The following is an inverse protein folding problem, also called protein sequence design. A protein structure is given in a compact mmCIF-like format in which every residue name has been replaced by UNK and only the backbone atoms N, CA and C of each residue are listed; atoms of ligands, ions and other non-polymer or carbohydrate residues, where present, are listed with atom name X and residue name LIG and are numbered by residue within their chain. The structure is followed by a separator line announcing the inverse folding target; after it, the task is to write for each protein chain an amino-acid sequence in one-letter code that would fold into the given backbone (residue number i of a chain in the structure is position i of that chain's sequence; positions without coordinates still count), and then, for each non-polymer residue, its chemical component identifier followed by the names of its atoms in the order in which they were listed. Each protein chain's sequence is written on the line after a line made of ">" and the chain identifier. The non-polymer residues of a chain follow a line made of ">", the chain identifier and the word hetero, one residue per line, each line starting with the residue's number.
data_IF_695992319993
#
_entry.id   IF_695992319993
#
_cell.length_a   1.000
_cell.length_b   1.000
_cell.length_c   1.000
_cell.angle_alpha   90.00
_cell.angle_beta   90.00
_cell.angle_gamma   90.00
#
_symmetry.space_group_name_H-M   'P 1'
#
loop_
_entity.id
_entity.type
_entity.pdbx_description
1 polymer ?
#
# COMPACT_ATOMS: atom_id res chain seq x y z
N UNK A 1 7.34 -3.10 -2.41
CA UNK A 1 8.44 -3.26 -0.98
C UNK A 1 7.67 -4.92 -0.35
N UNK A 2 6.72 -5.26 -0.93
CA UNK A 2 5.49 -6.28 -0.78
C UNK A 2 6.90 -7.40 -1.19
N UNK A 3 6.77 -8.75 0.04
CA UNK A 3 7.33 -10.27 -0.48
C UNK A 3 6.56 -10.64 -1.58
N UNK A 4 7.22 -11.64 -2.04
CA UNK A 4 6.40 -12.33 -3.41
C UNK A 4 7.18 -11.58 -4.31
N UNK A 5 5.77 -11.41 -5.71
CA UNK A 5 6.02 -10.46 -7.13
C UNK A 5 5.31 -9.24 -6.68
N UNK A 6 6.59 -8.28 -6.90
CA UNK A 6 5.89 -6.96 -6.73
C UNK A 6 5.72 -6.54 -8.18
N UNK A 7 5.65 -6.62 -9.26
CA UNK A 7 5.49 -6.91 -10.87
C UNK A 7 7.05 -6.47 -10.99
N UNK A 8 7.01 -5.43 -12.26
CA UNK A 8 8.54 -5.39 -12.80
C UNK A 8 8.60 -3.53 -12.85
N UNK A 9 7.86 -3.06 -12.51
CA UNK A 9 7.68 -1.60 -12.96
C UNK A 9 8.68 -0.85 -11.01
N UNK A 10 9.21 -2.09 -10.60
CA UNK A 10 9.95 -1.14 -9.39
C UNK A 10 9.22 0.19 -8.33
N UNK A 11 8.18 0.58 -8.72
CA UNK A 11 7.16 1.73 -7.40
C UNK A 11 6.95 1.18 -6.38
N UNK A 12 7.77 1.76 -5.33
CA UNK A 12 7.45 1.60 -3.88
C UNK A 12 6.14 2.50 -3.77
N UNK A 13 5.52 1.86 -2.65
CA UNK A 13 4.19 2.25 -2.18
C UNK A 13 4.11 4.03 -1.84
N UNK A 14 5.16 4.62 -1.21
CA UNK A 14 4.94 6.01 -1.45
C UNK A 14 4.90 6.79 -2.51
N UNK A 15 4.85 6.20 -3.59
CA UNK A 15 4.40 6.26 -4.62
C UNK A 15 2.91 6.08 -5.73
N UNK A 16 3.42 4.46 -5.40
CA UNK A 16 1.93 3.53 -6.49
C UNK A 16 0.82 4.48 -5.23
N UNK A 17 0.45 4.53 -4.15
CA UNK A 17 -0.48 4.19 -3.59
C UNK A 17 -1.34 5.90 -3.50
N UNK A 18 -0.71 7.02 -3.94
CA UNK A 18 -1.22 8.15 -4.28
C UNK A 18 -1.40 8.02 -5.39
N UNK A 19 -0.83 7.27 -6.68
CA UNK A 19 -1.33 7.12 -8.16
C UNK A 19 -3.13 6.53 -7.97
N UNK A 20 -2.87 5.66 -7.01
CA UNK A 20 -3.83 4.59 -7.32
C UNK A 20 -5.39 5.49 -6.61
N UNK A 21 -5.42 6.69 -5.58
CA UNK A 21 -5.98 7.11 -4.91
C UNK A 21 -6.68 8.20 -6.12
N UNK A 22 -5.52 8.50 -7.06
CA UNK A 22 -5.76 9.60 -7.94
C UNK A 22 -6.82 8.93 -9.20
N UNK A 23 -6.55 7.83 -9.34
CA UNK A 23 -7.09 6.87 -10.42
C UNK A 23 -8.25 6.13 -9.78
N UNK A 24 -8.21 5.56 -8.88
CA UNK A 24 -9.41 4.58 -8.79
C UNK A 24 -10.44 5.64 -7.89
N UNK A 25 -11.97 5.07 -8.23
CA UNK A 25 -12.83 5.40 -7.34
C UNK A 25 -13.81 4.32 -6.56
N UNK A 26 -13.39 3.06 -6.25
CA UNK A 26 -13.57 2.29 -5.67
C UNK A 26 -12.38 2.56 -4.35
N UNK A 27 -13.00 2.02 -3.30
CA UNK A 27 -11.95 1.43 -2.05
C UNK A 27 -10.79 0.39 -2.72
N UNK A 28 -9.60 1.09 -2.30
CA UNK A 28 -8.61 0.39 -1.90
C UNK A 28 -7.99 -0.04 -0.87
N UNK A 29 -6.92 -0.95 -0.51
CA UNK A 29 -6.28 -1.09 0.40
C UNK A 29 -4.77 -1.66 0.01
N UNK A 30 -3.88 -1.10 1.06
CA UNK A 30 -2.14 -1.13 0.65
C UNK A 30 -1.77 -2.25 0.76
N UNK A 31 -0.83 -2.44 0.08
CA UNK A 31 -0.10 -4.36 0.49
C UNK A 31 1.43 -4.01 0.26
N UNK A 32 2.15 -4.61 1.22
CA UNK A 32 3.40 -4.53 1.24
C UNK A 32 4.53 -3.59 2.11
N UNK A 33 4.97 -4.24 2.66
CA UNK A 33 6.00 -3.70 3.77
C UNK A 33 5.49 -2.55 5.07
N UNK A 34 3.82 -2.93 4.99
CA UNK A 34 3.33 -2.74 6.65
C UNK A 34 3.34 -3.91 7.93
N UNK A 35 3.39 -3.26 8.56
CA UNK A 35 3.61 -3.99 10.04
C UNK A 35 2.44 -3.56 11.33
N UNK A 36 3.00 -2.44 11.47
CA UNK A 36 2.13 -1.47 12.41
C UNK A 36 1.20 -0.50 12.32
N UNK A 37 1.05 -0.17 13.37
CA UNK A 37 0.03 1.68 13.30
C UNK A 37 0.72 2.79 12.45
N UNK A 38 1.59 2.68 12.42
CA UNK A 38 2.81 3.70 11.84
C UNK A 38 2.62 3.55 10.39
N UNK A 39 2.61 2.65 9.75
CA UNK A 39 2.14 2.08 8.38
C UNK A 39 0.24 2.11 7.93
N UNK A 40 -0.28 1.86 8.91
CA UNK A 40 -1.62 1.98 8.65
C UNK A 40 -2.31 3.31 8.81
N UNK A 41 -1.53 4.29 9.16
CA UNK A 41 -1.56 5.86 9.19
C UNK A 41 -1.38 6.25 7.98
N UNK A 42 -0.15 5.66 7.63
CA UNK A 42 0.69 6.54 6.22
C UNK A 42 0.13 5.71 5.11
N UNK A 43 -0.31 4.42 4.97
CA UNK A 43 -1.65 3.78 3.94
C UNK A 43 -2.83 4.43 3.80
N UNK A 44 -3.31 4.94 4.90
CA UNK A 44 -4.55 6.06 5.08
C UNK A 44 -4.70 7.63 4.49
N UNK A 45 -3.12 7.74 4.93
CA UNK A 45 -2.93 9.38 4.53
C UNK A 45 -2.35 9.68 2.82
N UNK A 46 -2.06 8.28 2.29
CA UNK A 46 -1.92 7.90 1.02
C UNK A 46 -3.37 7.79 -0.15
N UNK A 47 -4.25 7.82 0.95
CA UNK A 47 -5.70 7.58 0.12
C UNK A 47 -6.19 6.20 0.27
N UNK A 48 -5.21 4.94 0.66
CA UNK A 48 -5.73 3.63 1.03
C UNK A 48 -6.88 3.83 2.14
N UNK A 49 -7.97 2.91 2.15
CA UNK A 49 -8.90 2.48 3.09
C UNK A 49 -8.59 1.24 4.44
N UNK A 50 -7.11 0.90 4.23
CA UNK A 50 -6.89 -0.10 4.91
C UNK A 50 -5.49 -0.53 4.57
N UNK A 51 -5.23 -1.49 5.10
CA UNK A 51 -4.04 -2.99 4.66
C UNK A 51 -4.17 -3.95 4.81
N UNK A 52 -3.32 -4.39 3.64
CA UNK A 52 -2.92 -6.16 3.58
C UNK A 52 -1.68 -6.52 4.11
N UNK A 53 -1.64 -7.47 5.12
CA UNK A 53 -0.40 -7.80 5.75
C UNK A 53 0.11 -9.04 5.41
N UNK A 54 1.14 -9.30 5.20
CA UNK A 54 1.95 -10.75 4.90
C UNK A 54 2.98 -10.60 5.95
N UNK A 55 4.29 -10.63 5.29
CA UNK A 55 5.32 -11.03 6.50
C UNK A 55 5.25 -10.69 7.56
N UNK A 56 4.50 -9.94 8.32
CA UNK A 56 4.19 -9.52 9.82
C UNK A 56 3.16 -10.36 10.42
N UNK A 57 2.64 -11.49 9.74
CA UNK A 57 1.98 -12.41 10.36
C UNK A 57 3.17 -14.09 10.32
#
# INVERSE_FOLDING_TARGET
>A
ECGGHPGEDDIPNFILLPLAAEALKIPFVASGGMADGRSLVAAMALGAEGMNMGTRF
#
